data_IF_164088206475
#
_entry.id   IF_164088206475
#
_cell.length_a   1.000
_cell.length_b   1.000
_cell.length_c   1.000
_cell.angle_alpha   90.00
_cell.angle_beta   90.00
_cell.angle_gamma   90.00
#
_symmetry.space_group_name_H-M   'P 1'
#
loop_
_entity.id
_entity.type
_entity.pdbx_description
1 polymer ?
#
# COMPACT_ATOMS: atom_id res chain seq x y z
N UNK A 1 0.22 -13.85 19.08
CA UNK A 1 0.00 -12.77 18.14
C UNK A 1 1.33 -12.88 17.64
N UNK A 2 2.06 -11.95 17.20
CA UNK A 2 3.20 -11.94 16.21
C UNK A 2 4.59 -11.72 17.32
N UNK A 3 4.41 -10.94 18.67
CA UNK A 3 5.13 -10.46 19.40
C UNK A 3 5.76 -11.87 20.48
N UNK A 4 4.66 -12.87 20.66
CA UNK A 4 4.90 -14.34 21.29
C UNK A 4 5.91 -14.78 20.31
N UNK A 5 5.91 -14.90 19.18
CA UNK A 5 6.65 -15.51 18.04
C UNK A 5 8.01 -15.51 17.71
N UNK A 6 8.62 -13.87 18.14
CA UNK A 6 9.79 -13.04 18.32
C UNK A 6 10.08 -13.13 19.88
N UNK A 7 9.42 -13.10 20.88
CA UNK A 7 9.93 -14.03 22.20
C UNK A 7 10.46 -15.23 21.95
N UNK A 8 9.92 -16.14 21.97
CA UNK A 8 10.41 -17.94 21.71
C UNK A 8 11.70 -17.62 20.84
N UNK A 9 11.69 -16.70 19.71
CA UNK A 9 12.76 -17.00 18.70
C UNK A 9 14.23 -16.60 19.43
N UNK A 10 13.70 -15.35 19.95
CA UNK A 10 14.79 -14.79 21.09
C UNK A 10 15.40 -15.58 22.14
N UNK A 11 14.41 -16.30 22.63
CA UNK A 11 14.89 -17.66 23.66
C UNK A 11 15.80 -18.72 23.09
N UNK A 12 14.76 -18.88 21.93
CA UNK A 12 15.67 -19.83 20.97
C UNK A 12 17.05 -19.48 20.66
N UNK A 13 17.54 -18.21 20.48
CA UNK A 13 18.90 -17.82 20.09
C UNK A 13 19.44 -17.72 21.48
N UNK A 14 19.09 -17.83 22.70
CA UNK A 14 19.75 -18.08 24.09
C UNK A 14 19.49 -19.20 24.61
N UNK A 15 19.23 -20.04 23.79
CA UNK A 15 19.38 -21.99 24.27
C UNK A 15 18.32 -22.17 25.29
N UNK A 16 17.16 -21.16 25.60
CA UNK A 16 16.32 -21.67 27.00
C UNK A 16 14.91 -21.67 26.44
N UNK A 17 14.85 -22.28 24.88
CA UNK A 17 13.29 -22.60 23.97
C UNK A 17 13.50 -23.45 23.18
N UNK A 18 13.12 -24.35 22.77
CA UNK A 18 12.95 -25.29 21.31
C UNK A 18 12.34 -24.55 19.85
N UNK A 19 12.08 -25.81 19.17
CA UNK A 19 11.25 -25.79 18.24
C UNK A 19 10.22 -25.77 18.40
N UNK A 20 9.73 -26.09 19.09
CA UNK A 20 7.96 -26.48 19.72
C UNK A 20 7.50 -25.15 20.81
N UNK A 21 8.33 -24.44 21.08
CA UNK A 21 7.65 -23.23 22.47
C UNK A 21 7.71 -23.87 23.16
N UNK A 22 9.00 -24.60 23.89
CA UNK A 22 8.60 -25.32 25.17
C UNK A 22 9.84 -24.06 25.90
N UNK A 23 9.95 -23.72 26.45
CA UNK A 23 10.77 -22.51 27.50
C UNK A 23 10.89 -22.95 28.67
N UNK A 24 12.32 -22.51 29.23
CA UNK A 24 12.85 -22.71 30.21
C UNK A 24 12.48 -21.61 31.33
N UNK A 25 11.89 -20.66 30.68
CA UNK A 25 11.27 -19.53 31.31
C UNK A 25 9.70 -19.09 31.46
N UNK A 26 9.03 -19.13 32.42
CA UNK A 26 7.49 -19.08 32.34
C UNK A 26 7.37 -17.74 31.75
N UNK A 27 6.26 -17.97 30.42
CA UNK A 27 5.62 -17.28 29.75
C UNK A 27 4.19 -16.91 29.87
N UNK A 28 3.77 -16.29 30.28
CA UNK A 28 1.99 -15.45 29.60
C UNK A 28 1.98 -14.98 29.16
N UNK A 29 1.39 -15.82 28.02
CA UNK A 29 0.93 -14.90 26.70
C UNK A 29 -0.51 -14.68 26.50
N UNK A 30 -0.75 -13.20 26.57
CA UNK A 30 -1.72 -12.51 26.79
C UNK A 30 -2.32 -12.32 24.87
N UNK A 31 -3.11 -13.57 24.90
CA UNK A 31 -3.92 -13.71 24.03
C UNK A 31 -5.19 -12.76 23.40
N UNK A 32 -5.60 -11.91 24.45
CA UNK A 32 -6.76 -10.87 25.09
C UNK A 32 -5.59 -9.71 25.46
N UNK A 33 -5.91 -8.45 25.06
CA UNK A 33 -4.71 -7.77 25.72
C UNK A 33 -6.07 -6.48 26.03
N UNK A 34 -7.65 -6.56 25.88
CA UNK A 34 -8.77 -5.73 26.24
C UNK A 34 -10.01 -6.57 26.73
N UNK A 35 -10.57 -6.85 27.55
CA UNK A 35 -10.42 -6.68 28.73
C UNK A 35 -9.15 -7.83 29.24
N UNK A 36 -8.17 -6.57 30.35
CA UNK A 36 -7.34 -7.77 31.00
C UNK A 36 -7.72 -8.14 32.17
N UNK A 37 -7.32 -9.27 32.73
CA UNK A 37 -7.42 -10.61 33.52
C UNK A 37 -7.01 -10.50 34.95
N UNK A 38 -6.86 -9.34 35.82
CA UNK A 38 -5.83 -9.45 36.84
C UNK A 38 -5.78 -10.09 37.85
N UNK A 39 -6.45 -11.04 38.26
CA UNK A 39 -6.09 -12.57 38.40
C UNK A 39 -5.05 -12.98 37.99
N UNK A 40 -5.35 -13.58 36.82
CA UNK A 40 -3.99 -14.43 35.94
C UNK A 40 -3.01 -13.44 35.77
N UNK A 41 -3.06 -12.28 36.09
CA UNK A 41 -1.89 -11.47 35.93
C UNK A 41 -0.77 -11.38 37.34
N UNK A 42 -2.07 -10.99 38.48
CA UNK A 42 -1.43 -11.73 39.78
C UNK A 42 -1.20 -12.53 40.10
N UNK A 43 -1.54 -13.55 39.40
CA UNK A 43 -1.16 -15.48 40.00
C UNK A 43 -0.16 -15.63 39.17
N UNK A 44 0.12 -15.13 37.88
CA UNK A 44 1.34 -15.35 37.13
C UNK A 44 2.36 -14.54 37.87
N UNK A 45 2.36 -13.38 38.01
CA UNK A 45 3.99 -12.77 39.01
C UNK A 45 4.00 -12.99 40.30
N UNK A 46 2.96 -13.52 41.03
CA UNK A 46 3.47 -14.24 42.53
C UNK A 46 4.54 -14.96 42.57
N UNK A 47 5.31 -14.64 43.30
CA UNK A 47 6.67 -15.01 43.84
C UNK A 47 7.76 -14.71 42.81
N UNK A 48 7.80 -14.00 41.83
CA UNK A 48 8.66 -14.09 40.74
C UNK A 48 9.47 -13.01 41.27
N UNK A 49 11.01 -13.00 41.13
CA UNK A 49 11.66 -11.72 41.17
C UNK A 49 11.41 -10.50 40.42
N UNK A 50 11.49 -10.82 38.93
CA UNK A 50 10.97 -9.93 38.14
C UNK A 50 10.37 -10.58 37.39
N UNK A 51 9.03 -9.87 36.56
CA UNK A 51 8.79 -10.09 34.64
C UNK A 51 9.02 -8.95 34.02
N UNK A 52 9.19 -9.55 33.12
CA UNK A 52 9.51 -8.50 31.44
C UNK A 52 7.91 -7.98 30.87
N UNK A 53 7.20 -7.46 31.15
CA UNK A 53 6.93 -6.76 29.85
C UNK A 53 6.92 -6.58 28.38
N UNK A 54 6.69 -7.48 27.40
CA UNK A 54 7.37 -7.61 25.92
C UNK A 54 5.65 -6.84 25.47
N UNK A 55 5.39 -5.86 25.11
CA UNK A 55 4.67 -4.48 24.73
C UNK A 55 5.08 -4.17 23.38
N UNK A 56 4.81 -3.61 22.21
CA UNK A 56 5.36 -2.99 21.06
C UNK A 56 3.97 -1.47 20.81
N UNK A 57 4.44 -0.53 21.34
CA UNK A 57 3.96 0.59 20.93
C UNK A 57 4.15 1.90 22.58
N UNK A 58 4.04 3.20 21.68
CA UNK A 58 3.42 4.09 22.72
C UNK A 58 2.15 4.44 22.97
N UNK A 59 1.81 4.99 24.69
CA UNK A 59 2.15 4.39 25.35
C UNK A 59 2.74 3.15 25.89
N UNK A 60 3.26 3.41 27.40
CA UNK A 60 3.38 1.46 27.60
C UNK A 60 1.99 0.94 28.64
N UNK A 61 1.21 1.11 27.74
CA UNK A 61 -0.35 0.68 27.98
C UNK A 61 -0.65 -0.54 28.84
N UNK A 62 0.17 -1.70 28.41
CA UNK A 62 -0.33 -2.96 29.08
C UNK A 62 0.78 -2.94 30.24
N UNK A 63 2.17 -2.36 30.28
CA UNK A 63 2.74 -2.05 31.48
C UNK A 63 2.24 -1.28 32.64
N UNK A 64 1.99 -0.51 32.27
CA UNK A 64 1.14 0.48 33.44
C UNK A 64 -0.11 -0.08 33.71
N UNK A 65 -0.97 -0.98 32.84
CA UNK A 65 -1.93 -1.47 33.29
C UNK A 65 -2.04 -2.53 34.43
N UNK A 66 -0.66 -3.48 33.91
CA UNK A 66 -0.28 -4.36 34.91
C UNK A 66 0.36 -4.10 36.12
N UNK A 67 1.18 -2.96 36.51
CA UNK A 67 1.46 -2.31 37.69
C UNK A 67 0.65 -1.83 38.37
N UNK A 68 -0.28 -0.82 37.67
CA UNK A 68 -1.96 -1.08 38.51
C UNK A 68 -2.48 -2.03 39.28
N UNK A 69 -2.61 -3.10 37.99
CA UNK A 69 -3.42 -4.89 38.88
C UNK A 69 -2.67 -5.32 39.62
N UNK A 70 -1.31 -5.14 39.89
CA UNK A 70 -0.42 -5.88 41.22
C UNK A 70 -0.39 -4.93 42.15
N UNK A 71 -0.33 -4.02 42.09
CA UNK A 71 -0.67 -2.94 43.18
C UNK A 71 -2.21 -3.03 43.81
N UNK A 72 -3.23 -3.19 43.24
CA UNK A 72 -4.73 -3.09 43.22
C UNK A 72 -4.85 -4.83 44.34
N UNK A 73 -4.13 -5.98 43.51
CA UNK A 73 -4.14 -7.39 44.23
C UNK A 73 -3.09 -7.61 45.51
N UNK A 74 -2.70 -6.58 45.93
CA UNK A 74 -0.97 -6.44 46.79
C UNK A 74 -0.10 -7.43 46.44
N UNK A 75 0.03 -7.37 45.36
CA UNK A 75 0.94 -8.43 44.47
C UNK A 75 2.45 -7.53 44.53
N UNK A 76 3.29 -7.04 45.41
CA UNK A 76 3.86 -5.80 45.06
C UNK A 76 5.54 -6.41 45.05
N UNK A 77 5.75 -7.36 45.09
CA UNK A 77 7.53 -7.66 45.66
C UNK A 77 8.11 -8.36 43.82
N UNK A 78 7.13 -8.59 43.32
CA UNK A 78 7.90 -8.78 41.72
C UNK A 78 8.06 -6.98 41.10
N UNK A 79 9.42 -7.36 40.81
CA UNK A 79 9.81 -6.04 39.95
C UNK A 79 9.36 -5.93 38.57
N UNK A 80 8.41 -5.56 38.04
CA UNK A 80 8.02 -5.25 36.39
C UNK A 80 8.83 -4.41 35.89
N UNK A 81 9.53 -4.82 34.74
CA UNK A 81 10.53 -4.25 33.52
C UNK A 81 9.56 -4.26 32.37
N UNK A 82 9.86 -3.29 31.67
CA UNK A 82 9.25 -3.93 30.32
C UNK A 82 9.86 -2.10 29.43
N UNK A 83 9.60 -1.00 29.36
CA UNK A 83 10.13 -0.02 28.22
C UNK A 83 11.64 0.53 29.09
N UNK A 84 12.00 0.14 30.16
CA UNK A 84 13.60 0.65 30.48
C UNK A 84 14.74 -0.70 29.82
N UNK A 85 13.85 -2.03 28.94
CA UNK A 85 14.27 -2.71 28.60
C UNK A 85 14.46 -2.71 26.86
N UNK A 86 13.32 -2.28 26.61
CA UNK A 86 12.40 -2.46 25.79
C UNK A 86 12.11 -1.08 24.87
N UNK A 87 12.32 -0.37 23.40
CA UNK A 87 12.03 1.11 23.07
C UNK A 87 10.80 1.18 23.15
N UNK A 88 10.73 2.45 23.67
CA UNK A 88 9.19 3.15 23.60
C UNK A 88 8.44 2.95 22.15
N UNK A 89 8.97 3.41 21.79
CA UNK A 89 8.75 3.35 20.06
C UNK A 89 9.24 2.82 18.99
N UNK A 90 9.18 2.45 17.72
CA UNK A 90 9.36 1.60 16.61
C UNK A 90 8.81 0.53 16.47
N UNK A 91 9.32 -0.53 15.49
CA UNK A 91 8.82 -2.28 15.78
C UNK A 91 9.89 -3.31 16.15
N UNK A 92 9.04 -3.83 17.00
CA UNK A 92 10.05 -4.65 17.65
C UNK A 92 10.24 -5.67 17.08
N UNK A 93 11.59 -5.67 16.14
CA UNK A 93 12.08 -6.50 15.20
C UNK A 93 12.75 -7.86 16.11
N UNK A 94 12.77 -8.88 15.78
CA UNK A 94 13.84 -10.19 16.33
C UNK A 94 14.77 -9.69 16.99
N UNK A 95 15.56 -8.68 16.47
CA UNK A 95 16.72 -8.13 17.08
C UNK A 95 16.96 -7.11 18.53
N UNK A 96 15.38 -6.36 18.28
CA UNK A 96 15.07 -5.62 19.30
C UNK A 96 14.71 -6.43 20.50
N UNK A 97 13.68 -7.24 20.42
CA UNK A 97 13.42 -8.55 21.17
C UNK A 97 14.00 -8.98 21.90
N UNK A 98 15.16 -9.77 20.73
CA UNK A 98 16.51 -10.67 21.58
C UNK A 98 17.57 -9.54 22.45
N UNK A 99 17.60 -8.14 22.09
CA UNK A 99 18.76 -7.12 22.80
C UNK A 99 17.57 -7.10 23.97
N UNK A 100 16.63 -6.84 24.43
CA UNK A 100 15.92 -6.86 25.47
C UNK A 100 15.66 -8.00 26.79
N UNK A 101 15.43 -9.05 25.88
CA UNK A 101 15.19 -10.08 26.91
C UNK A 101 17.00 -10.74 26.89
N UNK A 102 17.56 -10.47 26.65
CA UNK A 102 19.37 -10.46 26.64
C UNK A 102 19.85 -9.94 27.57
N UNK A 103 19.17 -8.23 28.01
CA UNK A 103 19.78 -7.48 28.92
C UNK A 103 18.99 -8.04 30.57
N UNK A 104 17.59 -8.56 29.74
CA UNK A 104 16.72 -8.57 31.21
C UNK A 104 17.25 -10.20 32.12
N UNK A 105 18.03 -11.25 31.40
CA UNK A 105 18.27 -12.22 31.51
C UNK A 105 19.91 -12.42 31.88
N UNK A 106 20.72 -11.47 31.23
CA UNK A 106 22.13 -10.90 32.01
C UNK A 106 22.70 -11.63 31.11
N UNK A 107 22.22 -11.92 29.54
CA UNK A 107 23.24 -13.00 28.87
C UNK A 107 23.42 -11.95 27.60
N UNK A 108 23.73 -10.40 27.47
CA UNK A 108 24.16 -9.39 26.65
C UNK A 108 25.25 -10.10 25.50
N UNK A 109 26.03 -11.12 26.09
CA UNK A 109 27.38 -11.88 25.14
C UNK A 109 26.46 -12.27 23.91
N UNK A 110 25.16 -13.00 24.16
CA UNK A 110 24.80 -14.35 23.04
C UNK A 110 23.97 -13.05 22.07
N UNK A 111 24.24 -11.85 22.24
CA UNK A 111 23.63 -10.93 20.29
C UNK A 111 25.18 -10.67 19.85
N UNK A 112 26.11 -10.91 19.93
CA UNK A 112 27.56 -10.99 19.64
C UNK A 112 27.57 -11.23 18.29
N UNK A 113 27.47 -12.81 18.04
CA UNK A 113 27.56 -13.65 16.71
C UNK A 113 26.50 -12.68 15.80
N UNK A 114 25.16 -12.13 16.46
CA UNK A 114 24.09 -11.82 15.21
C UNK A 114 24.37 -10.42 14.79
N UNK A 115 25.19 -9.71 15.55
CA UNK A 115 25.73 -8.36 15.10
C UNK A 115 27.10 -8.47 14.11
N UNK A 116 28.11 -9.27 14.05
CA UNK A 116 29.09 -9.36 13.32
C UNK A 116 28.54 -10.11 12.05
N UNK A 117 27.31 -10.93 12.10
CA UNK A 117 26.42 -11.37 10.74
C UNK A 117 26.15 -10.26 10.08
N UNK A 118 25.17 -9.41 10.56
CA UNK A 118 24.30 -7.97 10.45
C UNK A 118 25.53 -7.18 9.48
N UNK A 119 26.54 -6.93 9.97
CA UNK A 119 27.59 -6.39 9.22
C UNK A 119 28.20 -6.60 8.03
N UNK A 120 28.50 -8.00 8.17
CA UNK A 120 28.81 -9.02 7.06
C UNK A 120 27.93 -8.55 6.23
N UNK A 121 26.72 -8.53 6.20
CA UNK A 121 25.76 -8.51 5.43
C UNK A 121 25.24 -7.38 4.99
N UNK A 122 25.56 -6.25 5.86
CA UNK A 122 25.91 -5.27 5.21
C UNK A 122 26.87 -4.64 4.31
N UNK A 123 27.79 -5.37 4.20
CA UNK A 123 28.84 -5.10 3.57
C UNK A 123 29.28 -5.42 2.24
N UNK A 124 28.04 -6.98 2.48
CA UNK A 124 27.62 -7.85 0.78
C UNK A 124 26.67 -7.47 0.36
N UNK A 125 25.75 -6.56 0.77
CA UNK A 125 24.43 -5.91 0.12
C UNK A 125 24.74 -4.45 -0.16
N UNK A 126 25.91 -4.38 0.15
CA UNK A 126 26.47 -2.67 -0.35
C UNK A 126 26.35 -2.56 -2.31
N UNK A 127 25.35 -1.57 -2.38
CA UNK A 127 25.44 -0.97 -4.23
C UNK A 127 24.26 -1.52 -4.60
N UNK A 128 23.72 -3.02 -4.00
CA UNK A 128 22.54 -3.69 -4.22
C UNK A 128 21.02 -2.51 -4.77
N UNK A 129 20.45 -2.20 -5.79
CA UNK A 129 18.91 -0.84 -5.60
C UNK A 129 18.23 -1.85 -4.54
N UNK A 130 17.70 -0.71 -3.93
CA UNK A 130 16.62 -0.86 -2.77
C UNK A 130 15.63 -1.33 -3.76
N UNK A 131 14.32 -2.40 -2.80
CA UNK A 131 13.38 -3.01 -3.16
C UNK A 131 12.15 -2.04 -2.49
N UNK A 132 11.98 -1.03 -2.37
CA UNK A 132 10.30 -0.34 -1.56
C UNK A 132 9.44 -1.15 -1.96
N UNK A 133 8.14 -1.20 -1.24
CA UNK A 133 7.17 -1.76 -0.99
C UNK A 133 6.78 -0.90 -2.15
N UNK A 134 5.83 -1.45 -3.05
CA UNK A 134 5.08 -0.80 -4.43
C UNK A 134 3.87 -1.60 -4.50
N UNK A 135 3.32 -0.89 -5.36
CA UNK A 135 1.67 -1.05 -5.56
C UNK A 135 1.63 -2.56 -6.92
N UNK A 136 0.85 -3.15 -6.57
CA UNK A 136 0.66 -4.67 -7.33
C UNK A 136 0.56 -4.15 -8.93
N UNK A 137 0.61 -5.48 -9.92
CA UNK A 137 0.60 -5.49 -10.94
C UNK A 137 -0.91 -4.95 -11.73
N UNK A 138 -1.08 -4.14 -12.62
CA UNK A 138 -2.45 -3.61 -12.46
C UNK A 138 -2.92 -2.78 -11.58
N UNK A 139 -2.58 -2.23 -10.65
CA UNK A 139 -3.06 -1.65 -9.76
C UNK A 139 -4.00 -0.06 -10.30
N UNK A 140 -5.11 -0.01 -9.69
CA UNK A 140 -5.63 1.15 -10.61
C UNK A 140 -5.28 2.52 -10.30
N UNK A 141 -4.17 2.32 -8.88
CA UNK A 141 -4.25 3.90 -8.16
C UNK A 141 -2.87 4.55 -9.18
N UNK A 142 -1.84 3.48 -9.77
CA UNK A 142 -0.59 3.97 -10.51
C UNK A 142 -0.98 5.11 -11.76
N UNK A 143 -2.05 4.75 -12.22
CA UNK A 143 -2.61 5.80 -13.30
C UNK A 143 -3.00 7.26 -12.71
N UNK A 144 -2.78 7.33 -11.61
CA UNK A 144 -3.17 8.87 -10.76
C UNK A 144 -2.12 9.33 -10.55
N UNK A 145 -0.97 8.65 -10.12
CA UNK A 145 -0.05 9.14 -9.93
C UNK A 145 0.95 9.38 -10.81
N UNK A 146 0.80 8.80 -11.91
CA UNK A 146 1.08 8.79 -12.98
C UNK A 146 1.14 10.50 -13.32
N UNK A 147 -0.35 10.68 -13.79
CA UNK A 147 -0.92 12.28 -13.89
C UNK A 147 -0.16 12.77 -13.10
N UNK A 148 -0.48 12.65 -11.40
CA UNK A 148 -0.10 14.09 -10.62
C UNK A 148 1.66 13.95 -11.08
N UNK A 149 2.73 13.05 -11.41
CA UNK A 149 3.79 13.18 -11.78
C UNK A 149 3.77 14.00 -13.37
N UNK A 150 3.00 13.59 -14.04
CA UNK A 150 3.25 15.08 -15.15
C UNK A 150 2.64 15.85 -14.59
N UNK A 151 1.79 16.50 -13.98
CA UNK A 151 1.69 17.93 -13.55
C UNK A 151 2.31 18.69 -12.71
N UNK A 152 3.19 17.81 -12.08
CA UNK A 152 4.31 18.21 -11.01
C UNK A 152 5.36 18.54 -12.10
N UNK A 153 5.75 17.93 -13.02
CA UNK A 153 6.95 18.25 -14.53
C UNK A 153 6.32 19.50 -14.61
N UNK A 154 5.10 19.94 -15.10
CA UNK A 154 4.79 20.69 -15.62
C UNK A 154 3.83 22.29 -15.10
N UNK A 155 3.66 22.05 -13.62
CA UNK A 155 3.31 23.09 -12.62
C UNK A 155 3.96 23.66 -11.45
N UNK A 156 5.26 22.45 -11.31
CA UNK A 156 5.92 22.41 -10.06
C UNK A 156 5.00 21.82 -9.11
N UNK A 157 6.53 20.82 -8.14
CA UNK A 157 5.53 20.40 -6.96
C UNK A 157 4.62 20.99 -5.98
N UNK A 158 3.36 20.76 -5.05
CA UNK A 158 2.30 21.09 -4.45
C UNK A 158 2.46 19.83 -3.53
N UNK A 159 1.57 20.41 -2.24
CA UNK A 159 2.29 19.54 -0.73
C UNK A 159 0.46 18.56 -1.08
N UNK A 160 1.25 17.62 -0.58
CA UNK A 160 0.45 15.64 -0.71
C UNK A 160 0.05 15.23 0.59
N UNK A 161 -0.84 15.54 0.97
CA UNK A 161 -1.49 14.74 2.07
C UNK A 161 -1.79 13.43 2.22
N UNK A 162 -1.70 12.15 2.56
CA UNK A 162 -1.88 10.59 2.11
C UNK A 162 -2.66 10.38 3.33
N UNK A 163 -3.77 9.29 3.20
CA UNK A 163 -4.19 8.62 4.17
C UNK A 163 -3.09 7.32 4.22
N UNK A 164 -3.54 6.49 5.07
CA UNK A 164 -3.25 5.22 5.12
C UNK A 164 -3.99 4.33 4.26
N UNK A 165 -3.17 3.48 3.37
CA UNK A 165 -3.56 2.62 2.34
C UNK A 165 -2.57 2.60 1.34
N UNK A 166 -3.32 1.48 0.40
CA UNK A 166 -2.35 1.37 -0.72
C UNK A 166 -1.67 2.82 -1.33
N UNK A 167 -1.81 4.27 -1.22
CA UNK A 167 -1.86 4.83 -2.30
C UNK A 167 -0.56 5.41 -1.44
N UNK A 168 -0.38 4.93 -0.04
CA UNK A 168 1.10 5.32 0.51
C UNK A 168 2.39 5.12 -0.14
N UNK A 169 2.30 3.76 -1.10
CA UNK A 169 3.32 3.43 -1.82
C UNK A 169 3.61 5.02 -2.76
N UNK A 170 2.66 5.88 -3.14
CA UNK A 170 3.07 6.51 -4.24
C UNK A 170 4.09 7.52 -3.46
N UNK A 171 4.75 7.50 -2.41
CA UNK A 171 5.81 8.50 -1.69
C UNK A 171 6.85 7.90 -1.79
N UNK A 172 7.10 6.17 -2.10
CA UNK A 172 8.94 5.88 -2.84
C UNK A 172 8.43 6.03 -3.99
N UNK A 173 10.01 5.50 -4.34
CA UNK A 173 10.45 5.61 -6.09
C UNK A 173 9.20 4.06 -6.80
N UNK A 174 9.16 4.82 -7.85
CA UNK A 174 9.61 5.68 -9.22
C UNK A 174 8.39 6.76 -8.74
N UNK A 175 7.18 7.10 -8.16
CA UNK A 175 6.38 8.34 -8.08
C UNK A 175 7.10 9.53 -7.06
N UNK A 176 7.51 9.23 -5.91
CA UNK A 176 8.10 10.34 -4.79
C UNK A 176 6.95 11.21 -4.52
N UNK A 177 5.77 10.75 -4.39
CA UNK A 177 4.29 11.95 -4.31
C UNK A 177 4.01 11.55 -3.03
N UNK A 178 3.98 12.39 -2.27
CA UNK A 178 3.60 12.79 -0.96
C UNK A 178 4.19 13.20 0.16
N UNK A 179 3.97 13.99 1.21
CA UNK A 179 4.74 14.96 2.04
C UNK A 179 4.16 14.75 3.43
N UNK A 180 3.12 13.87 3.77
CA UNK A 180 2.39 14.11 5.15
C UNK A 180 1.19 12.36 5.30
N UNK A 181 1.38 11.83 6.43
CA UNK A 181 0.36 10.75 6.40
C UNK A 181 0.01 10.39 7.66
N UNK A 182 -0.94 10.51 7.75
CA UNK A 182 -1.77 10.65 8.73
C UNK A 182 -3.23 9.97 8.81
N UNK A 183 -3.31 8.41 9.77
CA UNK A 183 -4.28 7.66 10.10
C UNK A 183 -5.40 7.23 9.09
N UNK A 184 -6.12 6.94 8.86
CA UNK A 184 -7.17 6.29 8.47
C UNK A 184 -8.48 7.00 8.15
N UNK A 185 -8.56 7.71 7.46
CA UNK A 185 -9.62 9.20 7.09
C UNK A 185 -9.26 10.28 7.65
N UNK A 186 -8.20 10.32 8.11
CA UNK A 186 -7.60 11.68 9.06
C UNK A 186 -6.74 12.59 7.92
N UNK A 187 -6.40 12.47 6.66
CA UNK A 187 -5.40 13.26 5.98
C UNK A 187 -5.97 14.27 5.44
N UNK A 188 -6.92 14.19 5.16
CA UNK A 188 -7.71 15.62 4.71
C UNK A 188 -8.11 16.76 5.92
N UNK A 189 -8.41 16.18 7.16
CA UNK A 189 -8.34 16.91 8.33
C UNK A 189 -7.01 17.39 8.74
N UNK A 190 -6.01 16.57 8.70
CA UNK A 190 -5.06 17.07 9.28
C UNK A 190 -4.16 18.29 7.91
N UNK A 191 -4.90 18.51 6.79
CA UNK A 191 -4.12 19.20 5.78
C UNK A 191 -5.27 20.41 5.83
N UNK A 192 -6.20 20.84 6.58
CA UNK A 192 -6.82 21.54 6.86
C UNK A 192 -6.08 22.40 8.11
N UNK A 193 -5.00 22.29 8.56
CA UNK A 193 -3.50 23.10 9.01
C UNK A 193 -2.63 23.33 8.20
N UNK A 194 -2.23 22.70 7.18
CA UNK A 194 -1.38 23.14 6.19
C UNK A 194 -1.47 23.78 4.95
N UNK A 195 -2.99 23.70 4.80
CA UNK A 195 -3.33 24.24 3.25
C UNK A 195 -3.10 26.02 3.57
N UNK A 196 -3.49 26.79 4.53
CA UNK A 196 -3.27 28.01 4.83
C UNK A 196 -1.50 28.51 4.44
N UNK A 197 -0.88 27.97 4.55
CA UNK A 197 0.98 28.20 4.47
C UNK A 197 1.18 27.94 3.07
N UNK A 198 0.37 26.87 2.83
CA UNK A 198 0.55 27.00 1.21
C UNK A 198 0.34 27.73 0.21
N UNK A 199 1.27 28.15 -0.84
CA UNK A 199 1.26 28.93 -1.51
C UNK A 199 0.11 28.34 -2.59
N UNK A 200 0.36 27.07 -3.08
CA UNK A 200 -0.83 26.29 -4.33
C UNK A 200 -1.59 25.67 -3.27
N UNK A 201 -2.75 25.15 -3.71
CA UNK A 201 -3.61 24.36 -3.45
C UNK A 201 -2.76 23.23 -2.98
N UNK A 202 -3.01 22.52 -1.71
CA UNK A 202 -2.86 21.23 -1.53
C UNK A 202 -3.80 19.97 -1.64
N UNK A 203 -3.06 19.00 -2.04
CA UNK A 203 -4.07 17.78 -2.81
C UNK A 203 -4.01 16.79 -1.62
N UNK A 204 -4.98 16.23 -1.08
CA UNK A 204 -4.94 14.95 -0.50
C UNK A 204 -5.36 13.94 -0.72
N UNK A 205 -5.01 12.50 -0.58
CA UNK A 205 -5.43 11.38 -1.67
C UNK A 205 -5.72 10.01 -0.15
N UNK A 206 -6.76 10.25 -0.27
CA UNK A 206 -7.84 8.87 0.66
C UNK A 206 -8.33 7.65 -0.42
N UNK A 207 -8.67 6.60 0.97
CA UNK A 207 -8.76 5.42 -0.01
C UNK A 207 -10.40 5.64 0.43
N UNK A 208 -11.24 4.88 -0.70
CA UNK A 208 -12.68 4.92 -0.13
C UNK A 208 -13.14 4.12 1.10
N UNK A 209 -12.01 3.50 1.98
CA UNK A 209 -12.55 2.60 3.20
C UNK A 209 -11.85 3.93 4.27
N UNK A 210 -11.00 4.78 3.82
CA UNK A 210 -10.88 5.70 4.68
C UNK A 210 -12.12 7.08 4.51
N UNK A 211 -12.37 7.25 3.59
CA UNK A 211 -13.67 7.62 3.79
C UNK A 211 -14.72 7.40 4.45
N UNK A 212 -15.01 6.17 4.22
CA UNK A 212 -16.06 5.91 4.93
C UNK A 212 -16.26 5.52 6.67
N UNK A 213 -14.49 5.25 6.83
CA UNK A 213 -14.34 5.18 8.39
C UNK A 213 -14.62 6.79 8.65
N UNK A 214 -13.77 7.54 8.55
CA UNK A 214 -13.31 8.86 9.28
C UNK A 214 -13.48 9.88 8.77
N UNK A 215 -13.13 9.62 7.18
CA UNK A 215 -12.94 10.53 5.99
C UNK A 215 -14.03 12.13 5.77
N UNK A 216 -15.28 11.15 5.42
CA UNK A 216 -16.88 12.14 5.40
C UNK A 216 -16.67 13.11 6.67
N UNK A 217 -17.08 12.59 7.88
CA UNK A 217 -17.16 12.84 9.03
C UNK A 217 -15.91 13.89 9.52
N UNK A 218 -14.90 13.46 9.34
CA UNK A 218 -13.54 14.49 10.12
C UNK A 218 -13.31 15.17 9.02
N UNK A 219 -12.82 15.00 7.85
CA UNK A 219 -12.46 15.72 6.66
C UNK A 219 -13.16 16.45 6.08
N UNK A 220 -14.39 16.08 5.22
CA UNK A 220 -14.81 16.28 4.05
C UNK A 220 -15.88 17.67 5.33
N UNK A 221 -16.69 16.54 6.41
CA UNK A 221 -17.54 17.80 7.04
C UNK A 221 -16.84 19.10 7.50
N UNK A 222 -15.69 19.09 7.82
CA UNK A 222 -14.82 20.20 8.43
C UNK A 222 -14.35 21.18 7.11
N UNK A 223 -14.36 20.65 6.14
CA UNK A 223 -13.51 21.46 4.85
C UNK A 223 -14.95 22.40 4.37
N UNK A 224 -15.89 21.58 4.69
CA UNK A 224 -17.17 22.16 3.63
C UNK A 224 -17.62 22.99 4.77
N UNK A 225 -17.98 22.81 6.04
CA UNK A 225 -18.10 23.94 7.54
C UNK A 225 -16.85 24.88 7.29
N UNK A 226 -15.68 24.94 7.57
CA UNK A 226 -14.75 25.89 7.18
C UNK A 226 -14.58 26.66 5.96
N UNK A 227 -15.05 25.80 4.58
CA UNK A 227 -14.83 26.38 3.48
C UNK A 227 -13.36 26.62 2.85
N UNK A 228 -12.54 25.44 3.59
CA UNK A 228 -11.10 25.12 3.29
C UNK A 228 -11.14 24.79 1.87
N UNK A 229 -10.02 25.56 1.02
CA UNK A 229 -9.72 25.45 -0.18
C UNK A 229 -8.77 24.35 -0.76
N UNK A 230 -9.37 23.35 -0.71
CA UNK A 230 -8.35 21.92 -0.66
C UNK A 230 -8.81 21.07 -2.00
N UNK A 231 -7.96 20.14 -2.63
CA UNK A 231 -8.20 19.63 -3.34
C UNK A 231 -8.44 17.65 -2.71
N UNK A 232 -9.44 16.78 -2.70
CA UNK A 232 -9.22 15.32 -2.06
C UNK A 232 -9.38 14.34 -3.31
N UNK A 233 -9.11 13.79 -3.67
CA UNK A 233 -8.29 12.70 -4.25
C UNK A 233 -9.13 11.31 -4.00
N UNK A 234 -10.42 10.93 -4.35
CA UNK A 234 -10.62 9.55 -3.61
C UNK A 234 -10.20 8.65 -4.29
N UNK A 235 -9.56 7.25 -3.72
CA UNK A 235 -9.47 6.04 -4.66
C UNK A 235 -10.20 5.66 -3.84
N UNK A 236 -11.19 5.48 -5.11
CA UNK A 236 -12.91 4.47 -5.53
C UNK A 236 -12.57 2.85 -6.32
N UNK A 237 -11.23 2.08 -5.32
CA UNK A 237 -11.21 1.17 -5.76
C UNK A 237 -12.12 -0.42 -5.23
N UNK A 238 -13.26 -0.09 -4.48
CA UNK A 238 -13.98 -0.57 -4.00
C UNK A 238 -13.73 -1.84 -2.72
N UNK A 239 -12.78 -1.46 -2.45
CA UNK A 239 -12.01 -2.06 -0.70
C UNK A 239 -11.20 -1.55 -0.33
N UNK A 240 -11.35 -1.51 1.41
CA UNK A 240 -10.43 -1.72 1.96
C UNK A 240 -8.84 -2.47 1.97
N UNK A 241 -8.45 -2.36 0.27
CA UNK A 241 -7.09 -3.23 0.00
C UNK A 241 -5.92 -3.48 0.51
N UNK A 242 -5.33 -2.47 1.27
CA UNK A 242 -3.70 -2.89 1.73
C UNK A 242 -4.43 -3.30 3.09
N UNK A 243 -5.12 -3.84 3.59
CA UNK A 243 -5.42 -4.19 4.87
C UNK A 243 -6.34 -5.89 4.73
N UNK A 244 -5.95 -6.59 3.40
CA UNK A 244 -6.86 -7.50 3.28
C UNK A 244 -8.17 -7.47 2.55
N UNK A 245 -8.22 -6.76 1.76
CA UNK A 245 -9.59 -6.55 1.32
C UNK A 245 -11.19 -6.86 1.68
N UNK A 246 -11.45 -5.71 2.65
CA UNK A 246 -12.26 -6.06 3.73
C UNK A 246 -13.25 -4.78 2.71
N UNK A 247 -14.75 -5.75 2.98
CA UNK A 247 -15.97 -5.04 2.16
C UNK A 247 -16.43 -3.56 2.40
N UNK A 248 -16.82 -3.00 1.86
CA UNK A 248 -17.20 -0.98 2.45
C UNK A 248 -18.65 -0.95 1.60
N UNK A 249 -18.98 -0.02 2.32
CA UNK A 249 -20.10 0.47 1.81
C UNK A 249 -20.32 0.76 -0.37
N UNK A 250 -18.77 1.51 -0.39
CA UNK A 250 -18.40 1.17 -1.78
C UNK A 250 -18.12 -0.07 -2.57
N UNK A 251 -18.17 -0.83 -1.87
CA UNK A 251 -17.80 -2.70 -2.67
C UNK A 251 -19.34 -2.78 -3.17
N UNK A 252 -18.70 -3.71 -4.77
CA UNK A 252 -19.63 -4.01 -5.78
C UNK A 252 -20.57 -5.22 -4.42
N UNK A 253 -20.43 -5.74 -4.08
CA UNK A 253 -21.28 -6.88 -2.82
C UNK A 253 -20.45 -6.61 -1.51
N UNK A 254 -21.57 -6.26 -0.37
CA UNK A 254 -21.06 -6.35 0.92
C UNK A 254 -21.92 -6.75 2.18
N UNK A 255 -23.16 -6.94 1.49
CA UNK A 255 -24.06 -7.46 2.38
C UNK A 255 -25.35 -8.19 1.38
N UNK A 256 -26.31 -9.12 2.36
CA UNK A 256 -27.49 -9.55 0.97
C UNK A 256 -28.31 -8.16 0.69
N UNK A 257 -28.84 -7.30 1.78
CA UNK A 257 -29.46 -6.60 1.46
C UNK A 257 -28.14 -5.12 1.04
N UNK A 258 -28.12 -5.01 0.11
CA UNK A 258 -27.58 -3.57 -0.07
C UNK A 258 -28.01 -2.17 -0.50
N UNK A 259 -27.71 -1.35 0.69
CA UNK A 259 -28.32 0.10 0.60
C UNK A 259 -27.44 1.22 -0.19
N UNK A 260 -27.95 1.93 -1.39
CA UNK A 260 -27.42 2.57 -1.96
C UNK A 260 -27.14 3.70 -1.17
N UNK A 261 -25.89 3.37 -0.66
CA UNK A 261 -24.85 4.81 -0.10
C UNK A 261 -23.77 4.84 -0.77
N UNK A 262 -23.90 5.93 -2.03
CA UNK A 262 -22.44 6.07 -3.04
C UNK A 262 -21.69 7.10 -1.87
N UNK A 263 -20.47 7.20 -2.61
CA UNK A 263 -20.05 8.28 -2.04
C UNK A 263 -19.85 10.26 -2.83
N UNK A 264 -20.67 9.79 -3.67
CA UNK A 264 -21.36 10.97 -4.90
C UNK A 264 -22.38 11.25 -4.09
N UNK A 265 -23.36 10.76 -3.28
CA UNK A 265 -24.28 11.14 -2.60
C UNK A 265 -24.25 11.90 -1.54
N UNK A 266 -23.47 10.82 -0.62
CA UNK A 266 -22.67 11.10 0.49
C UNK A 266 -22.13 12.54 0.37
N UNK A 267 -21.59 12.89 -0.92
CA UNK A 267 -20.72 14.56 -0.74
C UNK A 267 -21.14 15.27 -1.31
N UNK A 268 -22.51 15.03 -1.99
CA UNK A 268 -23.67 15.67 -2.75
C UNK A 268 -24.62 16.17 -1.45
N UNK A 269 -24.78 15.36 -0.07
CA UNK A 269 -25.76 15.68 1.09
C UNK A 269 -25.10 16.39 2.05
N UNK A 270 -23.78 16.57 1.78
CA UNK A 270 -22.79 17.45 2.99
C UNK A 270 -22.60 18.45 2.55
N UNK A 271 -22.69 19.08 1.08
CA UNK A 271 -22.65 20.00 0.48
C UNK A 271 -21.64 20.78 0.02
N UNK A 272 -20.65 19.44 -1.04
CA UNK A 272 -19.23 19.99 -1.65
C UNK A 272 -19.55 20.61 -2.71
N UNK A 273 -19.15 21.45 -2.95
CA UNK A 273 -19.55 22.65 -4.00
C UNK A 273 -18.86 21.89 -5.35
N UNK A 274 -18.14 21.31 -5.50
CA UNK A 274 -17.42 20.52 -6.84
C UNK A 274 -17.07 19.26 -6.68
N UNK A 275 -17.71 18.83 -7.42
CA UNK A 275 -16.90 16.94 -7.29
C UNK A 275 -17.16 16.53 -9.18
N UNK A 276 -16.11 15.75 -9.19
CA UNK A 276 -15.83 15.25 -10.50
C UNK A 276 -15.44 13.74 -10.38
N UNK A 277 -15.92 13.19 -11.51
CA UNK A 277 -15.44 11.56 -11.21
C UNK A 277 -14.76 11.27 -12.19
N UNK A 278 -13.89 10.26 -12.72
CA UNK A 278 -12.63 10.07 -13.64
C UNK A 278 -12.58 8.61 -13.50
N UNK A 279 -12.08 7.74 -14.39
CA UNK A 279 -12.11 6.43 -14.48
C UNK A 279 -10.49 6.78 -14.37
N UNK A 280 -9.31 5.93 -13.52
CA UNK A 280 -8.17 5.91 -13.10
C UNK A 280 -7.51 5.63 -14.07
N UNK A 281 -7.35 4.64 -14.94
CA UNK A 281 -6.73 4.53 -15.87
C UNK A 281 -6.47 5.29 -17.60
N UNK A 282 -7.27 6.10 -17.75
CA UNK A 282 -7.90 7.47 -18.21
C UNK A 282 -6.26 8.70 -17.78
N UNK A 283 -5.27 8.68 -17.53
CA UNK A 283 -4.21 8.91 -17.12
C UNK A 283 -4.35 10.18 -17.85
N UNK A 284 -4.50 11.23 -18.91
CA UNK A 284 -4.94 12.52 -19.52
C UNK A 284 -6.26 13.19 -18.90
N UNK A 285 -6.83 12.46 -18.66
CA UNK A 285 -8.37 13.20 -18.01
C UNK A 285 -8.41 13.19 -16.84
N UNK A 286 -7.47 12.39 -15.73
CA UNK A 286 -7.06 12.54 -14.58
C UNK A 286 -6.24 13.69 -14.43
N UNK A 287 -5.06 14.25 -15.16
CA UNK A 287 -4.22 15.08 -15.24
C UNK A 287 -5.01 15.76 -15.49
N UNK A 288 -5.68 16.14 -16.56
CA UNK A 288 -7.15 17.56 -16.43
C UNK A 288 -8.01 17.91 -15.87
N UNK A 289 -8.66 17.36 -15.28
CA UNK A 289 -9.17 17.11 -14.12
C UNK A 289 -8.85 17.53 -13.16
N UNK A 290 -7.36 17.47 -12.38
CA UNK A 290 -6.97 17.59 -11.71
C UNK A 290 -6.23 18.98 -12.07
N UNK A 291 -5.90 19.54 -13.10
CA UNK A 291 -5.59 20.82 -13.22
C UNK A 291 -6.62 21.51 -13.64
N UNK A 292 -7.50 21.28 -13.73
CA UNK A 292 -8.83 22.21 -13.38
C UNK A 292 -9.31 22.37 -12.19
N UNK A 293 -9.24 21.65 -10.99
CA UNK A 293 -9.28 21.69 -9.95
C UNK A 293 -8.52 22.85 -9.12
N UNK A 294 -7.26 22.34 -9.57
CA UNK A 294 -6.12 23.56 -8.89
C UNK A 294 -6.12 24.99 -9.22
N UNK A 295 -6.31 24.88 -10.92
CA UNK A 295 -6.70 26.38 -11.61
C UNK A 295 -8.03 26.87 -10.96
N UNK A 296 -9.21 25.93 -10.59
CA UNK A 296 -10.43 26.44 -10.35
C UNK A 296 -10.57 28.29 -9.44
N UNK A 297 -11.44 28.92 -9.89
CA UNK A 297 -11.42 30.32 -9.32
C UNK A 297 -12.62 29.71 -8.00
N UNK A 298 -13.31 29.17 -7.98
CA UNK A 298 -14.29 28.65 -7.18
C UNK A 298 -13.91 28.25 -5.69
N UNK A 299 -14.46 28.57 -4.57
CA UNK A 299 -14.03 28.35 -3.32
C UNK A 299 -14.40 27.37 -2.63
N UNK A 300 -13.98 26.74 -1.81
CA UNK A 300 -14.40 25.26 -1.03
C UNK A 300 -13.51 24.19 -1.33
N UNK A 301 -13.94 23.37 -0.98
CA UNK A 301 -13.16 21.53 -1.63
C UNK A 301 -13.52 21.06 -2.69
N UNK A 302 -12.72 20.79 -3.49
CA UNK A 302 -12.82 20.22 -4.56
C UNK A 302 -12.53 18.66 -4.22
N UNK A 303 -13.39 18.00 -5.06
CA UNK A 303 -13.53 16.38 -4.47
C UNK A 303 -13.41 15.44 -5.99
N UNK A 304 -12.19 14.98 -6.39
CA UNK A 304 -12.23 13.87 -7.31
C UNK A 304 -12.31 12.70 -6.97
N UNK A 305 -13.15 11.66 -8.07
CA UNK A 305 -13.32 10.41 -7.13
C UNK A 305 -12.71 9.99 -8.36
N UNK A 306 -11.59 8.97 -7.62
CA UNK A 306 -10.71 8.08 -9.39
C UNK A 306 -11.39 6.78 -8.99
N UNK A 307 -12.48 5.91 -10.28
CA UNK A 307 -12.89 5.21 -10.52
C UNK A 307 -11.81 4.37 -10.40
N UNK A 308 -11.55 3.13 -10.08
CA UNK A 308 -11.09 1.74 -10.68
C UNK A 308 -11.28 0.81 -9.85
N UNK A 309 -11.25 -0.96 -10.17
CA UNK A 309 -12.16 -1.68 -9.13
C UNK A 309 -10.03 -2.52 -8.81
N UNK A 310 -9.97 -2.75 -7.56
CA UNK A 310 -8.62 -3.33 -7.25
C UNK A 310 -8.06 -4.85 -8.35
N UNK A 311 -7.12 -4.42 -8.34
CA UNK A 311 -7.43 -5.14 -9.63
C UNK A 311 -6.59 -6.81 -9.21
N UNK A 312 -6.26 -6.52 -7.91
CA UNK A 312 -6.46 -8.23 -7.25
C UNK A 312 -7.38 -9.23 -7.16
N UNK A 313 -8.61 -8.10 -6.40
CA UNK A 313 -10.09 -8.91 -6.60
C UNK A 313 -10.49 -8.84 -8.07
N UNK A 314 -10.27 -7.89 -8.94
CA UNK A 314 -10.66 -7.89 -10.02
C UNK A 314 -10.29 -9.39 -10.50
N UNK A 315 -9.12 -9.98 -11.06
CA UNK A 315 -8.41 -10.96 -10.68
C UNK A 315 -8.91 -12.47 -10.23
N UNK A 316 -9.22 -12.26 -9.11
CA UNK A 316 -9.35 -13.21 -8.12
C UNK A 316 -11.27 -13.60 -8.77
N UNK A 317 -11.65 -12.50 -9.30
CA UNK A 317 -13.33 -12.92 -9.41
C UNK A 317 -13.34 -13.33 -11.07
N UNK A 318 -12.42 -12.99 -12.26
CA UNK A 318 -12.34 -13.03 -13.11
C UNK A 318 -11.53 -14.09 -13.53
N UNK A 319 -10.60 -14.55 -13.17
CA UNK A 319 -9.44 -16.13 -12.96
C UNK A 319 -10.48 -17.22 -13.08
N UNK A 320 -11.73 -17.48 -12.53
CA UNK A 320 -12.33 -19.00 -12.12
C UNK A 320 -12.93 -18.83 -13.29
N UNK A 321 -14.02 -17.96 -13.84
CA UNK A 321 -14.45 -17.77 -14.77
C UNK A 321 -14.13 -18.02 -16.11
N UNK A 322 -12.80 -17.22 -16.09
CA UNK A 322 -12.23 -17.51 -17.50
C UNK A 322 -12.07 -18.76 -17.88
N UNK A 323 -11.10 -19.32 -16.27
CA UNK A 323 -10.69 -20.65 -16.90
C UNK A 323 -11.78 -21.56 -17.03
N UNK A 324 -12.47 -21.65 -16.74
CA UNK A 324 -14.23 -22.41 -16.67
C UNK A 324 -14.64 -22.19 -18.31
N UNK A 325 -14.95 -20.78 -18.96
CA UNK A 325 -15.01 -20.62 -20.16
C UNK A 325 -14.06 -21.50 -20.97
N UNK A 326 -12.56 -21.60 -20.95
CA UNK A 326 -11.52 -22.23 -21.20
C UNK A 326 -11.87 -23.70 -21.35
N UNK A 327 -12.03 -24.34 -20.38
CA UNK A 327 -12.52 -25.48 -20.40
C UNK A 327 -13.31 -26.21 -21.16
N UNK A 328 -14.44 -24.98 -21.31
CA UNK A 328 -15.66 -25.45 -22.18
C UNK A 328 -15.55 -25.33 -23.64
N UNK A 329 -13.78 -25.00 -24.06
CA UNK A 329 -13.69 -24.61 -25.52
C UNK A 329 -14.09 -23.20 -25.82
N UNK A 330 -14.53 -22.23 -25.17
CA UNK A 330 -15.28 -21.28 -25.93
C UNK A 330 -13.74 -20.06 -25.92
N UNK A 331 -13.92 -18.80 -27.28
CA UNK A 331 -13.11 -17.98 -27.45
C UNK A 331 -13.38 -16.80 -26.15
N UNK A 332 -11.53 -17.02 -26.64
CA UNK A 332 -11.34 -16.08 -25.12
C UNK A 332 -9.77 -14.72 -26.09
N UNK A 333 -9.81 -14.01 -25.77
CA UNK A 333 -8.75 -12.93 -25.82
C UNK A 333 -8.24 -12.04 -24.86
N UNK A 334 -7.32 -12.42 -24.74
CA UNK A 334 -6.26 -11.59 -23.71
C UNK A 334 -5.51 -10.88 -24.32
N UNK A 335 -6.11 -9.23 -23.77
CA UNK A 335 -4.67 -8.53 -24.08
C UNK A 335 -3.45 -8.60 -23.90
N UNK A 336 -2.87 -8.34 -24.44
CA UNK A 336 -1.00 -7.85 -24.22
C UNK A 336 -0.52 -6.79 -24.75
N UNK A 337 0.31 -6.01 -23.86
CA UNK A 337 0.84 -5.16 -24.39
C UNK A 337 2.27 -5.57 -24.29
N UNK A 338 3.22 -4.60 -25.60
CA UNK A 338 4.66 -5.53 -25.78
C UNK A 338 5.34 -3.75 -26.15
N UNK A 339 6.23 -3.87 -26.50
CA UNK A 339 7.17 -2.47 -27.02
C UNK A 339 7.87 -3.10 -28.12
N UNK A 340 7.69 -2.32 -29.38
CA UNK A 340 8.35 -2.52 -30.26
C UNK A 340 9.95 -1.58 -29.96
N UNK A 341 11.36 -2.78 -30.27
CA UNK A 341 12.24 -2.53 -29.99
C UNK A 341 12.99 -1.84 -30.89
N UNK A 342 12.87 -1.73 -32.24
CA UNK A 342 13.28 -0.61 -33.16
C UNK A 342 12.77 0.34 -32.93
N UNK A 343 11.81 0.84 -32.30
CA UNK A 343 11.13 2.35 -32.46
C UNK A 343 11.49 2.87 -31.03
N UNK A 344 11.65 1.59 -30.09
CA UNK A 344 11.95 1.99 -28.74
C UNK A 344 13.14 3.09 -28.51
N UNK A 345 13.14 4.15 -27.82
CA UNK A 345 14.19 5.51 -27.34
C UNK A 345 15.55 4.81 -26.51
N UNK A 346 14.99 3.64 -25.65
CA UNK A 346 15.89 3.43 -24.45
C UNK A 346 16.03 4.21 -23.44
N UNK A 347 14.94 5.47 -23.54
CA UNK A 347 14.75 6.35 -22.81
C UNK A 347 14.55 5.74 -20.91
N UNK A 348 13.69 4.77 -21.08
CA UNK A 348 12.99 4.27 -20.05
C UNK A 348 11.81 5.37 -19.06
N UNK A 349 11.44 6.09 -19.88
CA UNK A 349 10.27 7.12 -19.03
C UNK A 349 8.40 6.70 -19.14
N UNK A 350 8.86 5.61 -19.75
CA UNK A 350 7.39 4.60 -19.56
C UNK A 350 7.52 3.98 -18.46
N UNK A 351 9.12 3.10 -17.65
CA UNK A 351 8.86 2.53 -16.18
C UNK A 351 8.85 3.93 -15.12
N UNK A 352 9.80 4.61 -15.23
CA UNK A 352 9.59 5.75 -14.55
C UNK A 352 8.20 6.59 -14.21
N UNK A 353 7.44 6.48 -14.92
CA UNK A 353 6.24 7.18 -15.05
C UNK A 353 4.98 5.71 -14.61
N UNK A 354 5.53 4.95 -15.27
CA UNK A 354 4.35 3.78 -14.92
C UNK A 354 4.57 3.03 -13.69
N UNK A 355 5.83 2.81 -13.30
CA UNK A 355 6.17 2.08 -12.05
C UNK A 355 5.86 0.42 -12.34
N UNK A 356 5.46 -0.10 -13.36
CA UNK A 356 4.71 -1.28 -13.65
C UNK A 356 6.03 -2.40 -13.40
N UNK A 357 5.53 -3.29 -12.57
CA UNK A 357 6.40 -4.37 -12.12
C UNK A 357 7.22 -5.33 -13.66
N UNK A 358 5.76 -5.22 -14.62
CA UNK A 358 5.78 -6.15 -15.66
C UNK A 358 6.35 -5.32 -16.88
N UNK A 359 7.02 -4.27 -16.30
CA UNK A 359 7.68 -3.49 -17.02
C UNK A 359 9.12 -3.40 -16.85
N UNK A 360 9.99 -4.30 -17.76
CA UNK A 360 11.79 -4.23 -17.53
C UNK A 360 12.54 -3.95 -18.46
N UNK A 361 13.70 -4.07 -18.39
CA UNK A 361 14.53 -3.76 -19.51
C UNK A 361 15.06 -5.46 -19.84
N UNK A 362 15.59 -5.55 -21.28
CA UNK A 362 16.43 -6.59 -21.74
C UNK A 362 17.56 -5.64 -22.56
N UNK A 363 18.66 -6.62 -22.84
CA UNK A 363 19.52 -5.87 -23.92
C UNK A 363 18.91 -5.60 -25.20
N UNK A 364 19.59 -4.81 -26.04
CA UNK A 364 19.31 -4.45 -27.51
C UNK A 364 19.11 -5.77 -28.55
N UNK A 365 18.71 -6.08 -29.09
CA UNK A 365 19.09 -7.32 -30.37
C UNK A 365 19.85 -6.47 -31.37
N UNK A 366 19.54 -5.11 -31.74
CA UNK A 366 20.70 -4.21 -32.85
C UNK A 366 22.06 -3.79 -31.87
N UNK A 367 23.06 -5.02 -32.53
CA UNK A 367 24.40 -4.85 -31.77
C UNK A 367 25.07 -3.38 -31.55
N UNK A 368 24.58 -2.49 -32.80
CA UNK A 368 25.04 -1.33 -32.88
C UNK A 368 24.54 -0.54 -31.67
N UNK A 369 23.74 -0.89 -30.94
CA UNK A 369 22.64 -0.12 -30.31
C UNK A 369 23.19 -0.58 -28.48
N UNK A 370 23.96 0.42 -27.66
CA UNK A 370 24.20 -0.09 -26.64
C UNK A 370 23.19 -0.10 -25.16
N UNK A 371 22.01 1.35 -25.69
CA UNK A 371 20.93 1.35 -24.69
C UNK A 371 19.95 -0.04 -24.41
N UNK A 372 19.94 -0.67 -23.34
CA UNK A 372 18.92 -1.61 -23.44
C UNK A 372 17.26 -1.12 -23.92
N UNK A 373 16.36 -2.00 -23.92
CA UNK A 373 14.98 -1.64 -24.68
C UNK A 373 14.29 -1.93 -23.24
N UNK A 374 13.20 -1.60 -23.66
CA UNK A 374 11.95 -2.24 -22.71
C UNK A 374 11.05 -2.64 -23.06
N UNK A 375 10.52 -3.79 -22.02
CA UNK A 375 10.26 -5.06 -22.57
C UNK A 375 8.77 -5.36 -21.46
N UNK A 376 7.93 -6.24 -21.74
CA UNK A 376 6.50 -6.37 -21.04
C UNK A 376 6.59 -7.75 -20.91
N UNK A 377 7.47 -8.38 -19.64
CA UNK A 377 6.84 -9.63 -19.52
C UNK A 377 5.98 -10.57 -18.94
N UNK A 378 6.17 -11.23 -18.64
CA UNK A 378 4.75 -12.65 -18.43
C UNK A 378 4.59 -12.15 -16.79
N UNK A 379 2.79 -12.24 -17.10
CA UNK A 379 2.10 -11.24 -15.32
C UNK A 379 1.48 -10.47 -15.75
N UNK A 380 1.82 -9.26 -16.61
CA UNK A 380 0.95 -8.59 -17.36
C UNK A 380 -0.67 -8.55 -17.50
N UNK A 381 -1.18 -8.10 -16.65
CA UNK A 381 -2.61 -8.51 -16.78
C UNK A 381 -3.60 -7.34 -17.85
N UNK A 382 -2.22 -6.50 -18.83
CA UNK A 382 -3.43 -6.02 -19.66
C UNK A 382 -4.07 -4.82 -19.61
N UNK A 383 -3.94 -4.22 -18.79
CA UNK A 383 -4.64 -3.05 -18.15
C UNK A 383 -4.27 -1.77 -19.01
N UNK A 384 -3.22 -1.65 -19.83
CA UNK A 384 -3.08 0.17 -20.50
C UNK A 384 -2.47 0.90 -20.11
N UNK A 385 -2.05 1.21 -19.00
CA UNK A 385 -1.34 2.35 -18.57
C UNK A 385 -0.18 2.75 -18.94
N UNK A 386 0.84 1.51 -19.66
CA UNK A 386 2.30 2.08 -20.17
C UNK A 386 1.47 2.58 -21.50
N UNK A 387 0.91 2.17 -22.29
CA UNK A 387 0.19 2.98 -23.39
C UNK A 387 -0.41 4.23 -23.16
N UNK A 388 -1.08 4.48 -22.12
CA UNK A 388 -1.78 5.38 -21.16
C UNK A 388 -0.80 6.62 -21.16
N UNK A 389 -0.02 6.39 -20.36
CA UNK A 389 1.28 7.08 -20.38
C UNK A 389 1.93 7.58 -21.24
N UNK A 390 2.53 6.39 -22.16
CA UNK A 390 2.68 6.85 -23.35
C UNK A 390 2.22 7.73 -24.41
N UNK A 391 0.87 7.83 -24.23
CA UNK A 391 0.02 8.80 -24.78
C UNK A 391 0.28 10.28 -24.12
N UNK A 392 -0.46 10.33 -22.78
CA UNK A 392 -0.68 11.44 -21.75
C UNK A 392 0.94 12.30 -21.71
N UNK A 393 2.16 11.72 -21.78
CA UNK A 393 3.22 12.05 -21.52
C UNK A 393 4.05 12.63 -22.71
N UNK A 394 3.33 12.13 -23.91
CA UNK A 394 3.92 12.27 -25.13
C UNK A 394 5.50 11.40 -25.01
N UNK A 395 5.66 10.25 -25.11
CA UNK A 395 6.59 9.55 -24.81
C UNK A 395 7.02 8.14 -26.05
N UNK A 396 8.13 7.84 -26.08
CA UNK A 396 8.57 6.83 -27.61
C UNK A 396 7.18 6.43 -27.79
N UNK A 397 6.54 6.12 -29.25
CA UNK A 397 5.88 5.44 -29.66
C UNK A 397 5.64 4.24 -29.83
N UNK A 398 6.60 3.34 -28.84
CA UNK A 398 6.68 2.27 -29.13
C UNK A 398 6.27 0.81 -28.38
N UNK A 399 5.30 1.28 -27.59
CA UNK A 399 4.07 0.42 -27.14
C UNK A 399 3.23 0.17 -28.56
N UNK A 400 2.99 -1.35 -27.94
CA UNK A 400 1.77 -2.08 -28.99
C UNK A 400 0.89 -2.27 -28.16
N UNK A 401 -0.24 -2.75 -28.90
CA UNK A 401 -1.48 -3.45 -28.19
C UNK A 401 -1.74 -5.04 -29.11
N UNK A 402 -1.14 -6.42 -28.40
CA UNK A 402 -1.48 -7.35 -28.90
C UNK A 402 -2.64 -7.89 -28.40
N UNK A 403 -3.65 -9.21 -29.22
CA UNK A 403 -4.51 -9.83 -28.80
C UNK A 403 -4.10 -11.04 -28.77
N UNK A 404 -3.97 -11.50 -27.81
CA UNK A 404 -3.99 -13.21 -27.91
C UNK A 404 -5.31 -14.15 -27.95
N UNK A 405 -5.85 -14.98 -28.95
CA UNK A 405 -6.60 -15.55 -29.12
C UNK A 405 -6.55 -17.04 -28.52
N UNK A 406 -7.30 -17.43 -27.78
CA UNK A 406 -7.17 -18.69 -26.85
C UNK A 406 -8.94 -19.35 -27.02
N UNK A 407 -8.75 -20.37 -27.96
CA UNK A 407 -9.59 -21.57 -28.32
C UNK A 407 -10.16 -20.77 -29.68
N UNK A 408 -9.55 -20.52 -30.65
CA UNK A 408 -9.77 -19.38 -32.07
C UNK A 408 -10.80 -19.97 -32.46
N UNK A 409 -12.29 -19.43 -33.14
CA UNK A 409 -13.08 -20.02 -34.43
C UNK A 409 -12.29 -20.09 -35.71
N UNK A 410 -13.39 -21.12 -36.14
CA UNK A 410 -12.50 -21.09 -37.53
C UNK A 410 -12.60 -19.49 -38.17
N UNK A 411 -12.99 -18.34 -38.14
CA UNK A 411 -12.93 -17.15 -38.94
C UNK A 411 -11.53 -16.51 -38.21
N UNK A 412 -11.08 -16.84 -36.79
CA UNK A 412 -9.93 -16.23 -36.58
C UNK A 412 -8.76 -17.06 -36.91
N UNK A 413 -8.94 -18.11 -37.74
CA UNK A 413 -7.87 -18.87 -37.87
C UNK A 413 -7.84 -18.66 -39.89
N UNK A 414 -9.02 -18.56 -40.49
CA UNK A 414 -9.28 -17.87 -41.70
C UNK A 414 -8.33 -16.55 -41.56
N UNK A 415 -9.01 -15.40 -41.02
CA UNK A 415 -8.37 -13.86 -40.76
C UNK A 415 -6.62 -14.29 -40.47
N UNK A 416 -5.94 -14.96 -39.34
CA UNK A 416 -4.57 -15.14 -39.91
C UNK A 416 -3.98 -15.80 -40.57
N UNK A 417 -4.09 -16.76 -41.55
CA UNK A 417 -3.62 -17.06 -42.70
C UNK A 417 -3.68 -16.29 -43.52
N UNK A 418 -4.57 -15.35 -43.66
CA UNK A 418 -4.88 -14.16 -44.58
C UNK A 418 -3.56 -13.00 -44.46
N UNK A 419 -3.43 -12.93 -43.14
CA UNK A 419 -2.61 -11.54 -42.40
C UNK A 419 -1.54 -12.36 -42.91
N UNK A 420 -0.99 -13.30 -42.48
CA UNK A 420 0.27 -14.31 -42.52
C UNK A 420 0.75 -13.80 -44.08
N UNK A 421 -0.24 -14.20 -45.18
CA UNK A 421 0.31 -14.53 -46.68
C UNK A 421 0.29 -12.86 -47.38
N UNK A 422 -0.44 -11.48 -46.11
CA UNK A 422 0.25 -10.56 -46.66
C UNK A 422 1.20 -9.80 -45.71
N UNK A 423 1.69 -10.39 -44.96
CA UNK A 423 2.99 -9.39 -44.47
C UNK A 423 4.41 -9.97 -44.27
N UNK A 424 4.22 -10.32 -45.97
CA UNK A 424 5.95 -10.80 -45.94
C UNK A 424 6.28 -9.68 -46.94
#
# INVERSE_FOLDING_TARGET
GGMYNAVIRALQTLGLADAFGNARVPIYCLNVTYPLVPEEIASFCAGKREVLIVEEGQPAYLEDAILAALRRADVNAVKVRGKDLLPLAGEYTGEVVLTGISKFLGREQAVAPMRSLKERAAQLLSGLPQRPPGFCVGCPERPVFSAMKIIEKESGKYHVSADIGCHLFSTLPPFNIGNTVLGYGLGLASNSAVNPAMAKRTVTIMGDGGFWHNGLTTGVANHVFNKNDGILVIMKNGYSSATGTQELPSSPQHSDTKEDISIERALEGIGVPWMKTVHNYHVGEVAKTLKEAMASKEKGLKVIIAEGECQLERQRKLRPVVAEKMKKGERHVRVKYGVDEDTCTGDHSCIRLSGCPTLTIKDNPDPLRNDPVATVIDGCVGYGLCGENAHAAVLCPSFYRAEVIQNPTWWDKLVARFRGTAVH
#
